data_IF_712706835192
#
_entry.id   IF_712706835192
#
_cell.length_a   1.000
_cell.length_b   1.000
_cell.length_c   1.000
_cell.angle_alpha   90.00
_cell.angle_beta   90.00
_cell.angle_gamma   90.00
#
_symmetry.space_group_name_H-M   'P 1'
#
loop_
_entity.id
_entity.type
_entity.pdbx_description
1 polymer ?
#
# COMPACT_ATOMS: atom_id res chain seq x y z
N UNK A 1 10.93 26.62 -0.19
CA UNK A 1 10.47 25.33 0.39
C UNK A 1 10.61 25.08 -1.19
N UNK A 2 11.07 23.90 -1.88
CA UNK A 2 10.52 23.36 -2.65
C UNK A 2 9.43 22.77 -2.92
N UNK A 3 8.61 23.12 -3.96
CA UNK A 3 6.76 22.88 -4.15
C UNK A 3 7.29 21.22 -4.70
N UNK A 4 7.12 20.63 -3.74
CA UNK A 4 7.17 18.99 -3.91
C UNK A 4 5.83 18.29 -4.77
N UNK A 5 5.36 17.64 -5.58
CA UNK A 5 4.53 17.10 -6.02
C UNK A 5 3.52 16.32 -4.93
N UNK A 6 2.18 16.39 -4.27
CA UNK A 6 1.76 15.72 -3.06
C UNK A 6 1.50 14.49 -3.70
N UNK A 7 1.60 13.50 -3.14
CA UNK A 7 1.11 12.01 -3.66
C UNK A 7 0.52 11.63 -2.50
N UNK A 8 -1.08 11.20 -2.56
CA UNK A 8 -1.65 10.20 -1.69
C UNK A 8 -1.66 9.11 -2.50
N UNK A 9 -1.41 7.87 -1.22
CA UNK A 9 -1.53 6.24 -1.75
C UNK A 9 -2.76 6.00 -1.06
N UNK A 10 -3.77 5.15 -2.00
CA UNK A 10 -5.21 4.94 -1.31
C UNK A 10 -5.00 3.18 -1.81
N UNK A 11 -4.79 2.61 -0.43
CA UNK A 11 -4.64 0.73 -0.33
C UNK A 11 -5.32 0.46 0.47
N UNK A 12 -6.03 -1.06 0.42
CA UNK A 12 -6.75 -1.67 1.46
C UNK A 12 -5.91 -2.70 2.08
N UNK A 13 -6.19 -2.96 3.11
CA UNK A 13 -5.80 -3.69 4.28
C UNK A 13 -5.87 -5.09 4.35
N UNK A 14 -5.20 -5.93 3.04
CA UNK A 14 -5.23 -7.06 2.12
C UNK A 14 -4.09 -8.19 2.64
N UNK A 15 -3.39 -8.02 3.34
CA UNK A 15 -2.26 -8.64 3.78
C UNK A 15 -0.90 -8.10 4.13
N UNK A 16 0.11 -8.86 4.70
CA UNK A 16 1.04 -8.04 5.39
C UNK A 16 2.23 -7.91 4.34
N UNK A 17 2.41 -9.00 3.20
CA UNK A 17 3.53 -8.41 1.89
C UNK A 17 2.53 -7.37 0.98
N UNK A 18 1.10 -7.21 1.22
CA UNK A 18 0.51 -6.09 0.35
C UNK A 18 0.80 -4.75 0.92
N UNK A 19 0.55 -4.81 2.39
CA UNK A 19 1.50 -3.07 3.36
C UNK A 19 3.11 -2.88 2.75
N UNK A 20 4.08 -4.25 2.74
CA UNK A 20 5.35 -4.37 2.47
C UNK A 20 5.22 -3.60 0.90
N UNK A 21 4.75 -4.26 0.00
CA UNK A 21 4.83 -4.00 -1.52
C UNK A 21 4.25 -1.95 -1.16
N UNK A 22 3.17 -1.57 -0.34
CA UNK A 22 2.45 -0.57 -0.17
C UNK A 22 3.70 1.05 0.54
N UNK A 23 4.30 0.20 1.57
CA UNK A 23 5.49 1.04 1.73
C UNK A 23 6.89 1.19 0.90
N UNK A 24 7.46 0.54 0.33
CA UNK A 24 8.09 0.03 -0.30
C UNK A 24 8.13 1.07 -1.77
N UNK A 25 6.91 1.36 -1.97
CA UNK A 25 6.44 2.27 -3.02
C UNK A 25 6.59 3.45 -2.42
N UNK A 26 6.24 3.68 -1.54
CA UNK A 26 5.99 5.16 -0.75
C UNK A 26 7.32 5.62 -0.35
N UNK A 27 8.55 4.92 0.48
CA UNK A 27 9.83 5.34 0.60
C UNK A 27 10.46 5.83 -0.58
N UNK A 28 10.57 4.93 -1.61
CA UNK A 28 10.81 4.80 -3.32
C UNK A 28 10.26 6.41 -3.92
N UNK A 29 9.27 6.64 -3.36
CA UNK A 29 8.66 7.87 -4.20
C UNK A 29 9.09 9.49 -3.08
N UNK A 30 9.44 9.04 -1.88
CA UNK A 30 9.94 9.78 -0.95
C UNK A 30 11.48 10.38 -1.53
N UNK A 31 11.99 8.91 -1.70
CA UNK A 31 13.45 9.21 -2.17
C UNK A 31 13.62 9.74 -3.25
N UNK A 32 12.67 9.62 -4.49
CA UNK A 32 12.53 10.45 -5.58
C UNK A 32 12.00 12.35 -5.83
N UNK A 33 11.89 12.29 -4.66
CA UNK A 33 11.70 13.69 -4.32
C UNK A 33 9.83 14.09 -4.30
N UNK A 34 9.30 13.02 -4.00
CA UNK A 34 7.74 13.27 -3.82
C UNK A 34 7.74 13.42 -2.47
N UNK A 35 6.07 14.09 -1.73
CA UNK A 35 5.49 14.35 -0.62
C UNK A 35 4.48 13.08 -1.10
N UNK A 36 5.08 12.09 -0.01
CA UNK A 36 3.97 10.89 -0.13
C UNK A 36 3.35 10.77 1.06
N UNK A 37 1.83 10.78 1.00
CA UNK A 37 0.96 10.30 2.09
C UNK A 37 0.14 9.48 2.06
N UNK A 38 -0.37 8.46 2.96
CA UNK A 38 -0.67 7.38 3.11
C UNK A 38 -1.12 7.32 5.24
N UNK A 39 -1.94 6.59 5.49
CA UNK A 39 -2.60 6.29 6.91
C UNK A 39 -1.34 5.65 8.02
N UNK A 40 -0.24 4.83 7.05
CA UNK A 40 0.38 4.35 7.93
C UNK A 40 1.63 5.31 9.36
N UNK A 41 1.57 6.33 8.74
CA UNK A 41 2.61 7.26 9.62
C UNK A 41 1.44 7.81 10.31
N UNK A 42 0.29 7.31 10.35
CA UNK A 42 -0.65 8.21 11.40
C UNK A 42 -0.33 7.52 12.61
N UNK A 43 -0.08 7.87 14.12
CA UNK A 43 -0.16 7.25 15.58
C UNK A 43 -1.41 7.31 15.70
N UNK A 44 -2.18 7.85 15.89
CA UNK A 44 -3.62 7.84 16.19
C UNK A 44 -4.60 8.13 15.12
N UNK A 45 -5.83 7.41 15.04
CA UNK A 45 -7.25 7.76 14.05
C UNK A 45 -7.59 9.16 14.37
N UNK A 46 -7.50 9.95 13.30
CA UNK A 46 -7.74 11.34 13.00
C UNK A 46 -8.97 12.25 13.62
N UNK A 47 -8.54 12.63 14.40
CA UNK A 47 -10.21 13.18 15.51
C UNK A 47 -11.18 13.79 14.37
N UNK A 48 -11.22 14.20 12.86
CA UNK A 48 -12.12 14.56 12.29
C UNK A 48 -12.75 13.72 11.46
N UNK A 49 -11.93 12.08 11.91
CA UNK A 49 -12.39 10.84 11.52
C UNK A 49 -11.59 10.58 9.83
N UNK A 50 -11.80 9.60 9.96
CA UNK A 50 -11.07 8.93 8.57
C UNK A 50 -12.25 9.25 7.45
N UNK A 51 -13.19 9.55 7.49
CA UNK A 51 -13.46 10.40 5.93
C UNK A 51 -13.08 11.54 5.90
N UNK A 52 -13.60 12.68 6.75
CA UNK A 52 -13.34 13.66 6.39
C UNK A 52 -11.37 13.89 6.43
N UNK A 53 -10.53 12.82 6.99
CA UNK A 53 -9.35 13.26 6.62
C UNK A 53 -8.80 12.74 5.26
N UNK A 54 -9.39 12.05 4.83
CA UNK A 54 -9.61 11.10 2.97
C UNK A 54 -9.96 12.12 2.57
N UNK A 55 -11.00 12.58 2.41
CA UNK A 55 -11.34 14.20 1.82
C UNK A 55 -10.54 15.27 2.12
N UNK A 56 -9.99 15.63 2.89
CA UNK A 56 -8.56 16.59 3.24
C UNK A 56 -7.48 16.12 2.14
N UNK A 57 -7.13 14.90 2.67
CA UNK A 57 -5.60 14.45 1.26
C UNK A 57 -5.92 14.38 0.04
N UNK A 58 -7.40 13.86 -0.72
CA UNK A 58 -7.71 13.63 -1.98
C UNK A 58 -7.69 15.38 -2.17
N UNK A 59 -8.54 16.54 -1.45
CA UNK A 59 -8.58 17.79 -1.68
C UNK A 59 -6.83 18.53 -2.00
N UNK A 60 -6.04 17.95 -1.21
CA UNK A 60 -4.87 18.54 -1.77
C UNK A 60 -4.09 17.69 -2.46
N UNK A 61 -3.88 16.71 -2.56
CA UNK A 61 -2.86 16.20 -3.57
C UNK A 61 -2.94 16.33 -4.99
N UNK A 62 -1.89 16.44 -5.41
CA UNK A 62 -1.59 16.09 -7.22
C UNK A 62 -2.04 15.12 -7.86
N UNK A 63 -1.55 14.16 -6.47
CA UNK A 63 -2.09 12.66 -7.47
C UNK A 63 -2.30 11.84 -6.34
N UNK A 64 -3.51 10.64 -6.66
CA UNK A 64 -3.68 10.12 -5.92
C UNK A 64 -3.27 8.82 -6.20
N UNK A 65 -2.54 7.70 -5.90
CA UNK A 65 -2.07 6.49 -6.43
C UNK A 65 -3.40 5.01 -6.00
N UNK A 66 -3.90 4.93 -6.41
CA UNK A 66 -4.84 3.35 -6.30
C UNK A 66 -4.40 2.55 -6.33
N UNK A 67 -4.24 1.81 -5.56
CA UNK A 67 -3.61 0.46 -5.37
C UNK A 67 -4.45 -0.39 -5.64
N UNK A 68 -4.87 -1.14 -6.65
CA UNK A 68 -5.97 -1.78 -7.03
C UNK A 68 -5.55 -3.36 -7.12
N UNK A 69 -6.48 -3.91 -5.91
CA UNK A 69 -6.84 -5.66 -5.30
C UNK A 69 -7.89 -6.01 -5.90
N UNK A 70 -7.93 -7.00 -5.39
CA UNK A 70 -9.80 -7.49 -5.96
C UNK A 70 -10.57 -7.37 -4.35
N UNK A 71 -9.78 -7.13 -2.96
CA UNK A 71 -10.21 -6.85 -2.03
C UNK A 71 -10.61 -5.24 -2.26
N UNK A 72 -9.97 -4.37 -2.84
CA UNK A 72 -10.16 -3.10 -2.66
C UNK A 72 -11.56 -2.64 -3.75
N UNK A 73 -11.37 -3.50 -4.49
CA UNK A 73 -12.72 -3.25 -6.09
C UNK A 73 -13.70 -3.72 -4.89
N UNK A 74 -13.64 -5.00 -4.09
CA UNK A 74 -14.87 -5.29 -3.51
C UNK A 74 -16.00 -4.09 -2.95
N UNK A 75 -14.71 -4.04 -1.83
CA UNK A 75 -14.96 -2.29 -0.97
C UNK A 75 -15.78 -1.53 -1.58
N UNK A 76 -15.12 -0.93 -2.80
CA UNK A 76 -15.69 -0.13 -3.70
C UNK A 76 -16.88 -0.06 -4.07
N UNK A 77 -17.00 -1.27 -4.42
CA UNK A 77 -18.21 -1.45 -5.20
C UNK A 77 -19.59 -1.59 -4.11
N UNK A 78 -19.15 -1.89 -2.97
CA UNK A 78 -20.22 -1.99 -1.82
C UNK A 78 -20.21 -0.62 -1.05
N UNK A 79 -19.67 0.59 -1.70
CA UNK A 79 -19.56 1.78 -0.93
C UNK A 79 -20.27 1.80 -0.07
N UNK A 80 -19.04 0.90 0.86
CA UNK A 80 -18.91 1.19 1.94
C UNK A 80 -18.12 2.32 2.50
N UNK A 81 -18.53 3.03 3.20
CA UNK A 81 -17.79 4.46 4.49
C UNK A 81 -16.72 3.58 5.12
N UNK A 82 -16.19 4.71 5.42
CA UNK A 82 -14.80 4.51 5.76
C UNK A 82 -15.55 4.09 7.47
N UNK A 83 -14.75 2.86 8.25
CA UNK A 83 -15.51 3.18 9.76
C UNK A 83 -14.87 3.96 10.48
N UNK A 84 -15.18 4.12 11.64
CA UNK A 84 -14.74 4.96 12.91
C UNK A 84 -14.23 3.73 13.99
N UNK A 85 -14.61 2.10 13.63
CA UNK A 85 -13.92 1.42 14.56
C UNK A 85 -12.81 1.00 13.98
N UNK A 86 -11.73 1.00 14.75
CA UNK A 86 -9.94 1.07 14.46
C UNK A 86 -10.16 -0.86 14.18
N UNK A 87 -10.90 -2.03 14.29
CA UNK A 87 -10.92 -3.27 14.13
C UNK A 87 -11.48 -3.55 13.09
N UNK A 88 -11.96 -3.08 12.39
CA UNK A 88 -12.93 -2.91 11.28
C UNK A 88 -12.42 -2.28 10.21
N UNK A 89 -11.26 -1.32 10.10
CA UNK A 89 -10.73 -0.61 9.44
C UNK A 89 -9.70 -1.44 8.14
N UNK A 90 -10.08 -1.40 7.34
CA UNK A 90 -9.80 -2.36 6.32
C UNK A 90 -9.20 -0.96 5.03
N UNK A 91 -8.77 0.05 5.29
CA UNK A 91 -7.83 0.57 4.67
C UNK A 91 -8.81 1.93 4.48
N UNK A 92 -7.56 3.27 3.53
CA UNK A 92 -8.33 4.52 2.50
C UNK A 92 -8.52 4.05 1.31
N UNK A 93 -9.95 3.04 1.23
CA UNK A 93 -10.22 2.87 -0.41
C UNK A 93 -11.63 4.18 -0.12
N UNK A 94 -11.47 4.36 -2.10
CA UNK A 94 -12.08 5.30 -2.10
C UNK A 94 -13.80 4.74 -1.85
N UNK A 95 -14.47 5.89 -2.00
CA UNK A 95 -16.01 5.66 -1.99
C UNK A 95 -16.48 6.16 -3.44
N UNK A 96 -17.42 5.49 -4.28
CA UNK A 96 -17.98 5.80 -5.23
C UNK A 96 -18.44 7.11 -5.65
N UNK A 97 -18.54 8.02 -4.09
CA UNK A 97 -19.03 9.54 -4.45
C UNK A 97 -17.48 10.48 -4.82
N UNK A 98 -16.58 9.63 -3.31
CA UNK A 98 -15.06 10.56 -3.51
C UNK A 98 -14.63 10.82 -5.00
N UNK A 99 -14.23 9.46 -6.07
CA UNK A 99 -13.76 9.70 -7.07
C UNK A 99 -14.25 10.94 -8.13
N UNK A 100 -15.24 11.35 -8.46
CA UNK A 100 -15.88 12.35 -9.54
C UNK A 100 -16.03 13.68 -8.28
N UNK A 101 -15.90 13.73 -6.89
CA UNK A 101 -15.74 14.90 -6.16
C UNK A 101 -14.57 15.50 -6.09
N UNK A 102 -13.63 14.78 -6.29
CA UNK A 102 -11.82 15.06 -6.73
C UNK A 102 -11.44 14.87 -7.68
N UNK A 103 -11.78 14.40 -8.79
CA UNK A 103 -11.56 14.48 -9.92
C UNK A 103 -10.82 15.35 -10.72
N UNK A 104 -11.35 16.55 -10.56
CA UNK A 104 -10.57 18.22 -11.17
C UNK A 104 -9.72 18.56 -10.62
N UNK A 105 -9.44 18.03 -9.21
CA UNK A 105 -8.24 18.47 -7.91
C UNK A 105 -6.68 17.64 -7.88
N UNK A 106 -7.60 16.14 -8.41
CA UNK A 106 -6.50 14.88 -7.79
C UNK A 106 -6.49 14.33 -9.22
N UNK A 107 -5.03 13.64 -9.99
CA UNK A 107 -5.38 13.20 -10.66
C UNK A 107 -5.07 11.42 -10.08
N UNK A 108 -6.35 10.52 -10.09
CA UNK A 108 -6.34 9.17 -9.82
C UNK A 108 -5.74 8.47 -10.97
N UNK A 109 -4.69 7.75 -10.48
CA UNK A 109 -3.60 6.55 -11.17
C UNK A 109 -3.54 5.51 -10.74
N UNK A 110 -4.47 4.45 -11.55
CA UNK A 110 -4.46 2.98 -10.99
C UNK A 110 -3.22 2.09 -10.76
N UNK A 111 -2.59 1.37 -9.91
CA UNK A 111 -1.28 1.13 -9.67
C UNK A 111 -1.95 -0.45 -9.54
N UNK A 112 -1.04 -1.37 -10.25
CA UNK A 112 -1.13 -3.04 -10.08
C UNK A 112 -0.13 -3.88 -9.44
N UNK A 113 -0.38 -4.05 -8.02
CA UNK A 113 1.07 -4.81 -7.23
C UNK A 113 1.35 -5.92 -7.99
N UNK A 114 2.61 -6.66 -7.54
CA UNK A 114 2.73 -7.80 -7.91
C UNK A 114 1.74 -8.64 -8.13
N UNK A 115 1.41 -9.36 -9.69
CA UNK A 115 0.39 -10.25 -9.87
C UNK A 115 -0.90 -9.79 -10.03
N UNK A 116 -1.13 -8.37 -10.00
CA UNK A 116 -2.28 -7.56 -9.91
C UNK A 116 -3.01 -7.81 -11.50
N UNK A 117 -4.49 -7.68 -11.50
CA UNK A 117 -4.95 -7.51 -13.08
C UNK A 117 -5.71 -6.74 -13.12
N UNK A 118 -5.91 -6.54 -14.27
CA UNK A 118 -6.59 -5.21 -14.79
C UNK A 118 -8.04 -5.42 -14.48
N UNK A 119 -8.51 -5.84 -14.26
CA UNK A 119 -10.11 -6.40 -13.48
C UNK A 119 -9.97 -5.77 -12.34
N UNK A 120 -9.19 -5.61 -11.61
CA UNK A 120 -9.21 -5.49 -10.52
C UNK A 120 -9.40 -3.95 -10.41
N UNK A 121 -8.97 -3.26 -11.58
CA UNK A 121 -9.05 -1.76 -11.40
C UNK A 121 -10.79 -0.99 -11.19
N UNK A 122 -10.68 -0.02 -10.11
CA UNK A 122 -12.20 0.51 -9.86
C UNK A 122 -12.61 0.62 -11.37
N UNK A 123 -14.10 0.66 -11.90
CA UNK A 123 -14.53 1.09 -12.84
C UNK A 123 -14.37 2.37 -13.47
N UNK A 124 -14.48 3.87 -12.62
CA UNK A 124 -13.91 5.04 -13.42
C UNK A 124 -12.61 5.01 -13.62
N UNK A 125 -11.53 4.03 -13.45
CA UNK A 125 -9.81 3.92 -13.97
C UNK A 125 -9.71 3.14 -14.74
N UNK A 126 -10.64 2.24 -15.18
CA UNK A 126 -10.61 1.30 -16.60
C UNK A 126 -9.85 1.65 -17.71
N UNK A 127 -8.69 1.60 -18.26
CA UNK A 127 -8.67 2.21 -19.25
C UNK A 127 -7.61 3.28 -19.49
N UNK A 128 -7.45 3.60 -18.22
CA UNK A 128 -6.54 5.20 -17.86
C UNK A 128 -5.07 4.11 -17.95
N UNK A 129 -4.34 4.96 -17.64
CA UNK A 129 -2.79 4.80 -17.65
C UNK A 129 -2.31 4.08 -17.02
N UNK A 130 -2.39 2.82 -16.61
CA UNK A 130 -2.54 2.05 -15.48
C UNK A 130 -0.79 1.21 -15.16
N UNK A 131 -0.15 1.34 -13.95
CA UNK A 131 1.11 0.94 -13.69
C UNK A 131 1.16 -0.85 -13.33
N UNK A 132 2.30 -1.22 -13.34
CA UNK A 132 2.73 -2.74 -12.87
C UNK A 132 3.71 -2.45 -12.24
N UNK A 133 4.27 -2.06 -10.79
CA UNK A 133 5.02 -1.54 -10.32
C UNK A 133 6.53 -1.83 -10.89
N UNK A 134 6.67 -3.43 -10.27
CA UNK A 134 7.80 -3.86 -10.57
C UNK A 134 8.85 -3.78 -12.23
N UNK A 135 7.16 -2.98 -13.13
CA UNK A 135 8.19 -3.24 -14.26
C UNK A 135 7.59 -1.86 -15.13
N UNK A 136 6.65 -1.24 -14.28
CA UNK A 136 6.84 -0.04 -14.67
C UNK A 136 6.97 1.40 -13.61
N UNK A 137 7.66 1.80 -12.91
CA UNK A 137 7.82 2.84 -12.16
C UNK A 137 8.62 3.36 -12.79
N UNK A 138 9.34 3.54 -13.92
CA UNK A 138 10.11 4.64 -14.44
C UNK A 138 9.06 5.63 -15.48
N UNK A 139 7.52 4.79 -16.20
CA UNK A 139 6.76 5.23 -16.28
C UNK A 139 5.90 5.99 -15.60
N UNK A 140 5.55 5.26 -14.61
CA UNK A 140 4.72 6.32 -13.10
C UNK A 140 6.02 7.27 -12.91
N UNK A 141 6.73 7.28 -12.69
CA UNK A 141 8.38 8.25 -12.18
C UNK A 141 8.38 9.28 -13.08
N UNK A 142 7.76 9.34 -14.92
CA UNK A 142 7.48 10.61 -15.68
C UNK A 142 6.85 11.19 -15.40
N UNK A 143 5.44 10.16 -15.49
CA UNK A 143 3.67 10.92 -15.55
C UNK A 143 4.02 11.74 -14.10
N UNK A 144 4.68 11.49 -12.66
CA UNK A 144 4.54 12.35 -11.62
C UNK A 144 5.62 13.55 -11.83
N UNK A 145 6.31 13.31 -12.25
CA UNK A 145 7.92 14.63 -12.78
C UNK A 145 7.19 15.48 -13.81
N UNK A 146 6.55 15.33 -14.69
CA UNK A 146 5.64 15.99 -15.96
C UNK A 146 4.71 16.62 -15.58
N UNK A 147 3.98 16.77 -14.62
CA UNK A 147 2.94 17.52 -14.58
C UNK A 147 2.90 18.62 -13.50
N UNK A 148 2.61 19.67 -13.99
CA UNK A 148 2.38 20.99 -13.07
C UNK A 148 2.27 20.94 -11.84
N UNK A 149 2.73 20.87 -10.52
CA UNK A 149 2.18 20.94 -9.24
C UNK A 149 1.32 22.40 -9.22
N UNK A 150 0.88 22.01 -9.04
CA UNK A 150 -0.78 22.53 -7.75
C UNK A 150 -0.36 23.63 -7.19
N UNK A 151 -0.31 24.83 -7.04
CA UNK A 151 0.07 25.97 -5.98
C UNK A 151 -0.27 25.67 -4.53
N UNK A 152 0.14 25.24 -3.54
CA UNK A 152 -0.67 24.68 -2.45
C UNK A 152 -1.78 25.62 -2.10
N UNK A 153 -3.02 25.12 -1.70
CA UNK A 153 -4.17 25.66 -1.10
C UNK A 153 -4.29 25.65 0.23
N UNK A 154 -4.00 26.83 0.86
CA UNK A 154 -3.49 26.83 2.05
C UNK A 154 -4.92 26.65 3.19
N UNK A 155 -4.89 25.80 3.03
CA UNK A 155 -5.81 24.60 4.41
C UNK A 155 -4.78 24.22 5.49
N UNK A 156 -4.49 24.71 6.30
CA UNK A 156 -3.70 24.37 7.59
C UNK A 156 -4.62 23.35 7.93
N UNK A 157 -3.91 21.48 7.69
CA UNK A 157 -4.29 20.78 8.69
C UNK A 157 -3.40 20.57 10.05
N UNK A 158 -4.47 20.80 11.32
CA UNK A 158 -3.47 21.18 12.27
C UNK A 158 -2.96 19.48 13.00
N UNK A 159 -3.14 18.71 11.98
CA UNK A 159 -1.54 17.71 12.68
C UNK A 159 -1.28 16.72 11.74
N UNK A 160 -0.01 16.62 11.59
CA UNK A 160 1.11 15.64 10.74
C UNK A 160 2.19 16.68 10.27
N UNK A 161 3.21 17.32 11.57
CA UNK A 161 4.41 17.85 11.36
C UNK A 161 4.95 16.72 10.34
N UNK A 162 5.62 16.81 9.08
CA UNK A 162 6.57 15.85 8.21
C UNK A 162 7.86 16.58 8.68
N UNK A 163 8.69 15.73 9.60
CA UNK A 163 9.70 15.75 9.55
C UNK A 163 10.56 15.98 8.38
N UNK A 164 11.49 16.78 8.26
CA UNK A 164 12.15 17.28 7.10
C UNK A 164 13.02 15.69 6.68
N UNK A 165 13.18 14.98 5.58
CA UNK A 165 14.15 14.19 5.23
C UNK A 165 15.46 14.27 5.76
N UNK A 166 16.37 15.64 5.53
CA UNK A 166 17.37 15.73 6.59
C UNK A 166 17.82 15.32 8.35
N UNK A 167 16.64 14.98 8.68
CA UNK A 167 16.35 14.85 10.42
C UNK A 167 15.92 13.97 10.86
N UNK A 168 15.99 12.63 9.49
CA UNK A 168 15.31 10.63 10.07
C UNK A 168 17.05 10.42 10.10
N UNK A 169 17.33 10.15 11.65
CA UNK A 169 18.11 9.70 12.56
C UNK A 169 17.93 7.97 11.97
N UNK A 170 19.55 7.75 11.80
CA UNK A 170 19.28 6.84 10.55
C UNK A 170 19.09 5.26 11.58
N UNK A 171 19.05 5.57 12.94
CA UNK A 171 18.26 4.18 13.62
C UNK A 171 16.73 4.07 13.05
N UNK A 172 15.90 4.68 12.34
CA UNK A 172 14.59 4.55 12.34
C UNK A 172 14.47 3.49 11.01
N UNK A 173 15.25 3.82 9.96
CA UNK A 173 15.24 2.73 8.67
C UNK A 173 15.80 1.56 9.12
N UNK A 174 16.88 1.45 9.93
CA UNK A 174 16.98 0.28 10.70
C UNK A 174 15.79 -0.84 11.50
N UNK A 175 15.58 0.23 11.90
CA UNK A 175 14.36 -0.56 12.85
C UNK A 175 13.44 -0.82 12.13
N UNK A 176 13.21 -0.40 11.27
CA UNK A 176 11.76 -0.81 10.22
C UNK A 176 11.95 -2.41 9.62
N UNK A 177 13.48 -2.53 9.14
CA UNK A 177 14.13 -3.76 8.45
C UNK A 177 14.32 -4.55 9.08
N UNK A 178 14.82 -4.16 10.43
CA UNK A 178 14.97 -5.53 11.53
C UNK A 178 13.64 -5.90 12.16
N UNK A 179 12.92 -5.38 12.49
CA UNK A 179 11.53 -5.54 12.99
C UNK A 179 10.59 -6.94 11.88
N UNK A 180 10.44 -6.47 10.62
CA UNK A 180 10.29 -7.21 9.77
C UNK A 180 11.17 -8.61 9.44
N UNK A 181 12.47 -8.44 9.67
CA UNK A 181 13.11 -9.74 9.71
C UNK A 181 13.33 -10.48 11.02
N UNK A 182 13.00 -9.99 11.97
CA UNK A 182 12.96 -10.89 13.33
C UNK A 182 11.63 -11.74 13.41
N UNK A 183 10.67 -10.73 13.03
CA UNK A 183 9.05 -11.44 12.95
C UNK A 183 8.82 -12.51 12.51
N UNK A 184 9.11 -13.16 11.40
CA UNK A 184 9.12 -14.21 10.72
C UNK A 184 10.45 -15.29 11.15
N UNK A 185 11.34 -14.80 11.70
CA UNK A 185 12.42 -15.84 12.42
C UNK A 185 11.86 -16.71 13.40
N UNK A 186 11.34 -15.82 13.91
CA UNK A 186 11.20 -16.89 15.52
C UNK A 186 9.61 -17.46 15.31
N UNK A 187 8.77 -17.20 14.51
CA UNK A 187 7.30 -18.03 14.23
C UNK A 187 8.15 -19.37 13.02
N UNK A 188 9.12 -19.15 12.25
CA UNK A 188 9.40 -19.99 11.42
C UNK A 188 10.51 -20.93 12.12
N UNK A 189 11.19 -20.52 12.79
CA UNK A 189 11.74 -21.85 13.84
C UNK A 189 11.71 -22.07 14.80
N UNK A 190 10.66 -22.12 15.92
CA UNK A 190 9.54 -22.77 16.48
C UNK A 190 8.57 -23.35 15.35
N UNK A 191 8.40 -23.30 14.54
CA UNK A 191 7.63 -24.22 13.74
C UNK A 191 8.07 -25.03 13.34
N UNK A 192 9.79 -24.80 12.83
CA UNK A 192 10.44 -26.26 11.94
C UNK A 192 10.95 -27.20 13.38
N UNK A 193 11.35 -26.69 14.82
CA UNK A 193 10.91 -27.23 15.99
C UNK A 193 10.27 -28.30 16.62
N UNK A 194 8.97 -27.95 15.85
CA UNK A 194 7.51 -28.54 16.48
C UNK A 194 8.22 -30.33 15.75
N UNK A 195 7.34 -31.16 16.94
CA UNK A 195 7.91 -32.17 16.31
C UNK A 195 6.80 -32.87 15.58
N UNK A 196 5.56 -32.22 15.08
CA UNK A 196 5.05 -32.34 13.93
C UNK A 196 5.22 -32.10 12.99
N UNK A 197 6.10 -31.11 12.72
CA UNK A 197 7.03 -31.07 11.51
C UNK A 197 7.96 -31.79 10.79
N UNK A 198 8.77 -32.35 12.22
CA UNK A 198 9.52 -33.62 12.09
C UNK A 198 8.61 -35.17 11.50
N UNK A 199 7.19 -35.20 12.00
CA UNK A 199 6.60 -36.21 11.12
C UNK A 199 6.17 -35.91 10.04
N UNK A 200 5.68 -35.10 9.55
CA UNK A 200 5.93 -33.93 8.10
C UNK A 200 6.82 -34.57 7.33
N UNK A 201 7.65 -34.04 7.67
CA UNK A 201 9.04 -34.59 6.85
C UNK A 201 9.37 -36.13 6.68
N UNK A 202 9.13 -36.81 7.63
CA UNK A 202 9.18 -37.92 8.22
C UNK A 202 8.06 -38.62 6.86
N UNK A 203 6.93 -38.06 6.52
CA UNK A 203 5.92 -38.90 6.11
C UNK A 203 6.10 -38.26 4.54
N UNK A 204 6.20 -37.23 3.97
CA UNK A 204 6.90 -37.07 2.80
C UNK A 204 8.20 -38.06 2.04
N UNK A 205 8.84 -38.33 3.15
CA UNK A 205 10.18 -39.06 2.77
C UNK A 205 9.54 -39.93 2.19
N UNK A 206 8.97 -40.85 3.35
CA UNK A 206 8.26 -42.21 2.82
C UNK A 206 6.97 -42.29 1.76
N UNK A 207 6.54 -41.31 1.29
CA UNK A 207 5.92 -41.05 0.02
C UNK A 207 6.73 -40.86 -0.63
N UNK A 208 7.84 -40.41 -0.73
CA UNK A 208 8.44 -40.20 -1.97
C UNK A 208 9.34 -41.57 -2.56
N UNK A 209 9.88 -42.39 -1.20
CA UNK A 209 10.14 -43.84 -1.41
C UNK A 209 9.47 -44.60 -1.88
N UNK A 210 8.11 -44.59 -1.35
CA UNK A 210 6.91 -45.19 -1.95
C UNK A 210 7.01 -44.94 -3.47
N UNK A 211 6.60 -43.52 -4.15
CA UNK A 211 6.37 -43.29 -5.30
C UNK A 211 7.53 -43.85 -6.08
N UNK A 212 8.62 -43.58 -5.60
CA UNK A 212 10.32 -43.95 -6.48
C UNK A 212 10.00 -45.95 -6.47
N UNK A 213 9.38 -46.54 -5.67
CA UNK A 213 9.05 -48.03 -5.96
C UNK A 213 8.18 -48.38 -6.63
N UNK A 214 7.36 -47.48 -6.29
CA UNK A 214 5.88 -47.62 -7.52
C UNK A 214 6.49 -47.44 -9.01
N UNK A 215 7.69 -46.31 -9.24
CA UNK A 215 7.73 -46.25 -10.64
C UNK A 215 8.86 -47.12 -11.36
N UNK A 216 9.13 -48.10 -10.63
CA UNK A 216 10.59 -48.88 -10.70
C UNK A 216 9.74 -50.49 -11.06
N UNK A 217 8.98 -50.68 -10.78
CA UNK A 217 7.91 -51.90 -11.02
C UNK A 217 6.85 -52.04 -12.12
#
# INVERSE_FOLDING_TARGET
MSNRARVFISYSHDSEQHLQFVLELAERLLEDGFNCVLDFYLEETPVEGWQTWLATELAAADFCLVVCTPHYLQHYQQDESLTTDPEAFNGLILTQASYPNFATETQFVPILPIGGKLQDIIPPLQGKNTFELMTDYLGLHQLLKNRPIKTPKTTQSPSNQWIDSTEIPTAHAITIHNSLAQGNKESLTSFIKSPLFLYLILIIAVLMLLFFFILKN
#
